data_IF_278507809798
#
_entry.id   IF_278507809798
#
_cell.length_a   1.000
_cell.length_b   1.000
_cell.length_c   1.000
_cell.angle_alpha   90.00
_cell.angle_beta   90.00
_cell.angle_gamma   90.00
#
_symmetry.space_group_name_H-M   'P 1'
#
loop_
_entity.id
_entity.type
_entity.pdbx_description
1 polymer ?
#
# COMPACT_ATOMS: atom_id res chain seq x y z
N UNK A 1 2.56 8.96 20.82
CA UNK A 1 3.48 7.89 20.86
C UNK A 1 3.14 6.72 20.77
N UNK A 2 2.04 5.89 21.76
CA UNK A 2 1.92 4.47 21.66
C UNK A 2 1.13 3.94 20.36
N UNK A 3 0.08 4.21 19.78
CA UNK A 3 -0.19 4.12 18.57
C UNK A 3 1.03 4.10 16.98
N UNK A 4 1.75 5.02 17.35
CA UNK A 4 3.30 4.97 16.31
C UNK A 4 3.83 3.63 16.44
N UNK A 5 3.50 3.51 17.47
CA UNK A 5 5.39 2.23 18.28
C UNK A 5 3.93 1.22 17.70
N UNK A 6 2.71 0.99 17.62
CA UNK A 6 2.16 -0.07 17.41
C UNK A 6 2.51 -0.80 15.77
N UNK A 7 2.03 0.76 14.64
CA UNK A 7 1.90 0.57 13.84
C UNK A 7 3.66 0.50 13.27
N UNK A 8 4.07 1.20 13.84
CA UNK A 8 5.79 0.36 13.31
C UNK A 8 5.80 -0.81 13.48
N UNK A 9 5.39 -1.89 14.73
CA UNK A 9 5.58 -3.05 14.69
C UNK A 9 4.88 -4.06 14.00
N UNK A 10 3.51 -3.19 14.01
CA UNK A 10 2.39 -3.85 12.64
C UNK A 10 3.55 -4.06 10.89
N UNK A 11 3.53 -2.81 10.91
CA UNK A 11 4.05 -2.53 9.64
C UNK A 11 5.24 -3.54 9.45
N UNK A 12 6.10 -3.60 10.15
CA UNK A 12 7.66 -4.64 10.21
C UNK A 12 7.10 -6.33 10.20
N UNK A 13 6.24 -6.55 10.85
CA UNK A 13 5.60 -7.87 11.05
C UNK A 13 4.68 -8.10 9.77
N UNK A 14 3.96 -7.26 8.92
CA UNK A 14 3.67 -7.29 7.18
C UNK A 14 4.72 -7.58 6.42
N UNK A 15 5.77 -6.99 7.24
CA UNK A 15 7.28 -7.30 5.63
C UNK A 15 7.69 -8.56 6.10
N UNK A 16 7.54 -9.51 7.21
CA UNK A 16 7.98 -10.77 7.48
C UNK A 16 6.68 -11.74 6.69
N UNK A 17 6.48 -11.51 7.46
CA UNK A 17 4.55 -12.82 7.02
C UNK A 17 3.67 -12.07 5.95
N UNK A 18 3.42 -10.70 6.06
CA UNK A 18 1.89 -10.81 5.14
C UNK A 18 2.36 -10.44 3.83
N UNK A 19 3.66 -9.45 3.61
CA UNK A 19 3.99 -9.26 1.94
C UNK A 19 4.64 -10.89 1.50
N UNK A 20 5.42 -11.92 2.07
CA UNK A 20 5.68 -13.18 1.48
C UNK A 20 4.44 -13.90 1.04
N UNK A 21 3.49 -13.70 2.24
CA UNK A 21 2.22 -14.36 1.99
C UNK A 21 0.95 -13.79 0.60
N UNK A 22 1.44 -12.43 0.37
CA UNK A 22 0.48 -11.46 -0.41
C UNK A 22 1.26 -11.97 -2.04
N UNK A 23 2.64 -12.29 -2.06
CA UNK A 23 3.21 -12.47 -3.26
C UNK A 23 3.18 -14.16 -3.40
N UNK A 24 3.52 -14.69 -2.31
CA UNK A 24 3.29 -16.10 -2.87
C UNK A 24 1.81 -16.73 -3.38
N UNK A 25 0.98 -16.19 -2.45
CA UNK A 25 -0.96 -16.66 -2.78
C UNK A 25 -1.37 -15.82 -3.56
N UNK A 26 -1.31 -14.77 -3.80
CA UNK A 26 -2.05 -13.79 -4.49
C UNK A 26 -1.65 -13.41 -5.83
N UNK A 27 -0.06 -13.42 -5.80
CA UNK A 27 0.59 -13.14 -7.38
C UNK A 27 0.75 -11.46 -6.89
N UNK A 28 0.48 -10.96 -5.48
CA UNK A 28 0.47 -9.51 -5.66
C UNK A 28 2.28 -8.79 -5.57
N UNK A 29 2.70 -8.56 -6.53
CA UNK A 29 4.15 -8.10 -6.27
C UNK A 29 4.42 -6.38 -5.47
N UNK A 30 4.42 -6.12 -4.41
CA UNK A 30 4.98 -4.78 -3.55
C UNK A 30 5.92 -4.65 -3.78
N UNK A 31 7.12 -4.16 -4.72
CA UNK A 31 8.27 -3.85 -4.59
C UNK A 31 9.02 -3.06 -3.64
N UNK A 32 8.25 -2.26 -3.17
CA UNK A 32 8.33 -1.18 -2.04
C UNK A 32 8.08 -1.51 -0.41
N UNK A 33 7.04 -2.74 -0.58
CA UNK A 33 6.65 -2.77 0.79
C UNK A 33 5.08 -1.72 1.05
N UNK A 34 4.81 -0.83 0.19
CA UNK A 34 3.80 -0.09 0.36
C UNK A 34 2.52 -0.09 1.04
N UNK A 35 2.09 -1.09 0.81
CA UNK A 35 1.41 -2.10 1.42
C UNK A 35 1.53 -2.31 3.15
N UNK A 36 2.06 -2.45 3.52
CA UNK A 36 2.98 -2.59 5.08
C UNK A 36 3.13 -1.56 5.38
N UNK A 37 3.86 -0.51 5.04
CA UNK A 37 4.45 1.34 5.55
C UNK A 37 2.93 2.09 5.49
N UNK A 38 2.63 1.62 4.18
CA UNK A 38 1.31 2.79 4.01
C UNK A 38 -0.30 2.12 4.47
N UNK A 39 -0.55 0.94 3.45
CA UNK A 39 -1.74 0.55 4.22
C UNK A 39 -1.96 -0.05 5.20
N UNK A 40 -1.32 -1.15 6.13
CA UNK A 40 -1.37 -1.34 7.47
C UNK A 40 -0.98 -0.54 8.59
N UNK A 41 -0.09 0.40 8.25
CA UNK A 41 0.02 1.19 9.52
C UNK A 41 -1.61 2.48 9.24
N UNK A 42 -1.80 2.95 7.76
CA UNK A 42 -3.00 3.58 8.08
C UNK A 42 -4.20 3.42 8.46
N UNK A 43 -4.25 1.91 8.08
CA UNK A 43 -5.64 1.04 8.78
C UNK A 43 -5.63 1.07 10.24
N UNK A 44 -4.27 0.86 10.88
CA UNK A 44 -4.43 1.43 12.45
C UNK A 44 -4.55 2.46 13.11
N UNK A 45 -4.41 3.41 12.16
CA UNK A 45 -4.60 4.93 12.24
C UNK A 45 -5.85 5.42 12.84
N UNK A 46 -6.72 4.70 11.45
CA UNK A 46 -8.10 4.59 10.82
C UNK A 46 -8.87 4.12 12.05
N UNK A 47 -8.54 2.92 12.48
CA UNK A 47 -8.90 2.51 13.79
C UNK A 47 -9.13 2.47 15.21
N UNK A 48 -7.38 3.23 15.55
CA UNK A 48 -7.59 4.15 16.48
C UNK A 48 -7.98 5.34 16.72
N UNK A 49 -8.28 6.20 15.36
CA UNK A 49 -8.82 7.59 15.76
C UNK A 49 -10.52 6.82 15.77
N UNK A 50 -11.42 5.82 15.34
CA UNK A 50 -12.54 5.66 15.17
C UNK A 50 -12.39 5.11 16.75
N UNK A 51 -11.88 4.25 17.29
CA UNK A 51 -11.83 4.11 18.80
C UNK A 51 -11.44 5.01 19.87
N UNK A 52 -10.66 6.37 19.93
CA UNK A 52 -10.84 7.53 20.41
C UNK A 52 -12.02 7.92 20.49
N UNK A 53 -12.88 8.33 19.33
CA UNK A 53 -14.13 9.37 19.01
C UNK A 53 -15.13 8.83 19.64
N UNK A 54 -15.15 7.23 19.53
CA UNK A 54 -16.09 6.44 20.11
C UNK A 54 -15.97 6.92 22.07
N UNK A 55 -14.94 6.43 22.50
CA UNK A 55 -14.63 6.63 24.11
C UNK A 55 -14.84 7.60 24.35
N UNK A 56 -14.76 8.92 24.03
CA UNK A 56 -14.90 10.23 23.73
C UNK A 56 -16.29 10.73 23.47
N UNK A 57 -17.44 9.63 23.30
CA UNK A 57 -19.22 10.11 22.92
C UNK A 57 -19.38 10.80 21.67
N UNK A 58 -18.64 10.80 20.98
CA UNK A 58 -18.52 10.95 19.53
C UNK A 58 -19.46 9.75 18.72
N UNK A 59 -20.54 9.21 18.87
CA UNK A 59 -20.54 8.15 17.74
C UNK A 59 -20.66 8.47 16.71
N UNK A 60 -21.50 9.69 16.52
CA UNK A 60 -21.43 10.23 14.55
C UNK A 60 -19.58 10.51 14.36
N UNK A 61 -19.12 11.05 14.94
CA UNK A 61 -18.03 11.31 14.12
C UNK A 61 -17.33 9.41 14.42
N UNK A 62 -17.09 9.20 14.94
CA UNK A 62 -16.38 7.69 14.67
C UNK A 62 -17.08 6.75 13.76
N UNK A 63 -18.45 6.96 14.11
CA UNK A 63 -19.20 5.92 12.62
C UNK A 63 -18.64 6.72 11.15
N UNK A 64 -18.81 7.70 10.88
CA UNK A 64 -18.39 8.45 10.01
C UNK A 64 -16.67 8.07 9.31
N UNK A 65 -16.38 8.25 10.17
CA UNK A 65 -14.79 8.05 10.18
C UNK A 65 -14.16 6.49 10.08
N UNK A 66 -15.27 5.53 10.35
CA UNK A 66 -15.35 4.13 9.55
C UNK A 66 -15.60 3.97 7.91
N UNK A 67 -16.70 4.91 7.99
CA UNK A 67 -17.76 4.69 6.63
C UNK A 67 -16.70 5.44 5.87
N UNK A 68 -16.01 6.47 6.09
CA UNK A 68 -14.99 7.36 4.88
C UNK A 68 -13.86 6.18 5.28
N UNK A 69 -13.54 5.68 5.92
CA UNK A 69 -12.17 4.49 5.99
C UNK A 69 -12.34 3.36 4.55
N UNK A 70 -14.01 3.16 4.63
CA UNK A 70 -14.41 1.91 3.89
C UNK A 70 -14.34 2.18 2.32
N UNK A 71 -15.10 3.50 2.50
CA UNK A 71 -15.32 3.37 0.89
C UNK A 71 -13.85 4.53 -0.05
N UNK A 72 -12.93 5.20 0.97
CA UNK A 72 -11.65 5.35 0.50
C UNK A 72 -11.11 3.90 -0.08
N UNK A 73 -11.31 2.56 0.79
CA UNK A 73 -10.36 1.59 0.37
C UNK A 73 -11.23 1.10 -1.09
N UNK A 74 -12.42 1.52 -1.20
CA UNK A 74 -13.16 1.05 -2.25
C UNK A 74 -12.94 1.84 -3.33
N UNK A 75 -12.87 2.79 -3.34
CA UNK A 75 -12.31 3.44 -4.62
C UNK A 75 -11.15 3.41 -4.73
N UNK A 76 -10.50 3.63 -3.58
CA UNK A 76 -8.70 3.04 -4.42
C UNK A 76 -8.71 1.86 -4.77
N UNK A 77 -9.47 0.95 -4.70
CA UNK A 77 -8.96 -0.22 -5.16
C UNK A 77 -9.77 -0.28 -6.72
N UNK A 78 -10.72 0.61 -6.84
CA UNK A 78 -11.73 0.20 -8.04
C UNK A 78 -10.50 0.95 -8.90
N UNK A 79 -10.48 2.63 -8.49
CA UNK A 79 -9.38 3.39 -9.26
C UNK A 79 -8.26 2.50 -9.47
N UNK A 80 -6.96 1.66 -8.54
CA UNK A 80 -6.13 1.34 -8.89
C UNK A 80 -6.17 0.36 -9.71
N UNK A 81 -7.33 -0.33 -10.10
CA UNK A 81 -8.27 -1.73 -11.00
C UNK A 81 -8.52 -1.13 -12.43
N UNK A 82 -9.03 -0.07 -12.70
CA UNK A 82 -9.31 0.46 -13.66
C UNK A 82 -7.83 1.37 -14.25
N UNK A 83 -6.90 1.91 -13.70
CA UNK A 83 -5.66 2.39 -14.06
C UNK A 83 -4.54 0.99 -14.22
N UNK A 84 -4.68 0.16 -13.74
CA UNK A 84 -3.49 -0.99 -13.76
C UNK A 84 -4.22 -1.80 -15.14
N UNK A 85 -6.03 -1.94 -15.68
CA UNK A 85 -6.05 -2.51 -16.78
C UNK A 85 -5.90 -1.47 -17.98
N UNK A 86 -5.86 -0.07 -17.84
CA UNK A 86 -5.19 0.83 -18.65
C UNK A 86 -3.65 0.28 -19.08
N UNK A 87 -3.18 0.70 -18.38
CA UNK A 87 -1.60 0.28 -18.77
C UNK A 87 -1.36 -1.34 -19.37
N UNK A 88 -2.10 -2.19 -18.80
CA UNK A 88 -2.31 -3.53 -19.01
C UNK A 88 -2.70 -3.21 -20.38
N UNK A 89 -3.64 -2.73 -21.19
CA UNK A 89 -3.85 -2.48 -22.45
C UNK A 89 -3.06 -1.45 -23.37
N UNK A 90 -2.05 -0.63 -22.59
CA UNK A 90 -1.37 0.19 -23.46
C UNK A 90 0.09 0.03 -23.55
N UNK A 91 0.76 -1.14 -22.39
CA UNK A 91 1.52 -1.13 -22.38
C UNK A 91 2.34 -2.03 -23.95
N UNK A 92 3.59 -1.40 -24.25
CA UNK A 92 4.45 -1.62 -25.54
C UNK A 92 5.24 -2.48 -24.81
N UNK A 93 6.26 -2.78 -25.47
CA UNK A 93 7.25 -3.91 -25.38
C UNK A 93 6.89 -4.55 -23.76
N UNK A 94 7.47 -5.92 -23.83
CA UNK A 94 8.04 -6.79 -22.44
C UNK A 94 9.12 -5.84 -21.95
N UNK A 95 8.83 -5.54 -20.52
CA UNK A 95 10.11 -4.97 -19.65
C UNK A 95 10.64 -6.11 -18.76
N UNK A 96 11.93 -6.18 -18.88
CA UNK A 96 12.15 -6.97 -18.10
C UNK A 96 12.31 -5.93 -16.23
N UNK A 97 11.56 -7.00 -15.21
CA UNK A 97 11.43 -6.00 -13.94
C UNK A 97 12.67 -5.81 -13.48
N UNK A 98 13.04 -4.80 -12.89
CA UNK A 98 14.31 -4.13 -12.05
C UNK A 98 15.56 -4.06 -13.17
N UNK A 99 14.90 -4.43 -14.27
CA UNK A 99 16.79 -3.59 -15.44
C UNK A 99 16.03 -2.21 -15.95
N UNK A 100 17.51 -1.53 -15.70
CA UNK A 100 17.66 -0.40 -16.11
C UNK A 100 17.72 -0.30 -17.73
N UNK A 101 18.23 -1.24 -18.43
CA UNK A 101 18.19 -1.63 -19.79
C UNK A 101 17.40 -1.19 -21.07
N UNK A 102 16.00 -1.32 -20.29
CA UNK A 102 14.86 -0.80 -21.08
C UNK A 102 14.72 1.24 -21.39
N UNK A 103 14.71 1.46 -20.33
CA UNK A 103 14.91 2.75 -19.89
C UNK A 103 15.64 3.84 -20.31
N UNK A 104 17.73 3.38 -20.26
CA UNK A 104 18.03 3.69 -20.61
C UNK A 104 19.25 3.58 -22.13
N UNK A 105 19.96 4.76 -22.37
CA UNK A 105 20.65 4.20 -23.35
C UNK A 105 22.03 3.47 -22.68
N UNK A 106 22.66 2.86 -23.16
CA UNK A 106 23.74 2.58 -22.25
C UNK A 106 24.98 3.31 -22.72
N UNK A 107 25.65 4.17 -21.53
CA UNK A 107 26.58 5.10 -21.92
C UNK A 107 28.02 4.43 -21.33
N UNK A 108 28.74 4.50 -22.18
CA UNK A 108 30.17 4.04 -21.94
C UNK A 108 30.33 3.76 -20.29
N UNK A 109 30.97 3.32 -19.90
CA UNK A 109 31.19 3.34 -17.93
C UNK A 109 32.33 4.38 -17.92
N UNK A 110 32.11 5.16 -16.68
CA UNK A 110 32.89 6.18 -16.41
C UNK A 110 34.69 5.49 -15.97
N UNK A 111 35.71 6.36 -16.95
CA UNK A 111 36.67 5.67 -16.29
C UNK A 111 37.10 5.62 -15.04
N UNK A 112 37.81 4.88 -14.39
CA UNK A 112 37.60 4.69 -12.72
C UNK A 112 39.15 4.89 -12.51
#
# INVERSE_FOLDING_TARGET
MVIGLVAGAISAACFIYLQPWLCGKLGVLDVMGVHNLHGMAGWTGAIACAVVLFISGNMDGGLANIVMAAMIFAISLIGGAITGVIIRLTKGKPMEMFSDDYDFIKNEAPEQ
#
